data_IF_008567589184
#
_entry.id   IF_008567589184
#
_cell.length_a   1.000
_cell.length_b   1.000
_cell.length_c   1.000
_cell.angle_alpha   90.00
_cell.angle_beta   90.00
_cell.angle_gamma   90.00
#
_symmetry.space_group_name_H-M   'P 1'
#
loop_
_entity.id
_entity.type
_entity.pdbx_description
1 polymer ?
#
# COMPACT_ATOMS: atom_id res chain seq x y z
N UNK A 1 17.06 9.22 31.27
CA UNK A 1 16.01 8.59 30.83
C UNK A 1 14.99 9.18 30.44
N UNK A 2 15.38 9.09 28.77
CA UNK A 2 14.16 9.78 27.68
C UNK A 2 13.19 9.21 27.41
N UNK A 3 11.57 9.54 28.24
CA UNK A 3 10.68 9.12 27.39
C UNK A 3 10.67 9.08 25.79
N UNK A 4 10.49 8.11 25.21
CA UNK A 4 9.81 8.15 23.70
C UNK A 4 8.20 7.80 24.25
N UNK A 5 7.22 8.69 23.68
CA UNK A 5 5.86 8.48 23.74
C UNK A 5 5.67 7.22 22.68
N UNK A 6 5.07 6.47 22.90
CA UNK A 6 5.15 5.29 21.82
C UNK A 6 3.39 6.31 20.63
N UNK A 7 4.33 6.29 19.72
CA UNK A 7 3.14 7.14 18.47
C UNK A 7 2.96 5.70 17.74
N UNK A 8 1.77 5.76 16.82
CA UNK A 8 1.11 4.68 16.88
C UNK A 8 1.74 5.03 15.56
N UNK A 9 2.07 4.03 15.16
CA UNK A 9 3.00 3.74 13.73
C UNK A 9 1.99 4.27 12.57
N UNK A 10 2.37 4.90 11.25
CA UNK A 10 1.05 5.28 10.11
C UNK A 10 0.58 4.38 9.96
N UNK A 11 -0.91 3.78 10.03
CA UNK A 11 -1.70 2.33 9.25
C UNK A 11 -1.41 2.69 7.92
N UNK A 12 -0.89 1.80 7.36
CA UNK A 12 -0.72 1.44 5.73
C UNK A 12 -1.95 0.26 5.42
N UNK A 13 -3.01 0.39 4.93
CA UNK A 13 -3.73 -0.22 4.17
C UNK A 13 -3.61 -1.19 2.85
N UNK A 14 -3.44 -2.72 2.81
CA UNK A 14 -3.12 -3.20 2.20
C UNK A 14 -4.64 -3.98 1.61
N UNK A 15 -4.64 -4.12 0.29
CA UNK A 15 -6.07 -4.91 -0.15
C UNK A 15 -5.25 -6.22 -0.52
N UNK A 16 -5.46 -7.38 -0.41
CA UNK A 16 -5.76 -8.81 -1.36
C UNK A 16 -6.77 -8.72 -2.34
N UNK A 17 -6.18 -8.61 -3.44
CA UNK A 17 -6.28 -9.42 -4.61
C UNK A 17 -6.18 -10.44 -5.71
N UNK A 18 -5.32 -11.20 -4.77
CA UNK A 18 -4.77 -12.78 -5.35
C UNK A 18 -6.20 -13.40 -5.65
N UNK A 19 -5.83 -14.01 -7.15
CA UNK A 19 -6.81 -14.82 -7.52
C UNK A 19 -7.14 -16.59 -6.51
N UNK A 20 -5.80 -16.77 -5.84
CA UNK A 20 -6.00 -17.59 -4.50
C UNK A 20 -5.60 -17.09 -3.57
N UNK A 21 -6.67 -17.75 -2.20
CA UNK A 21 -6.08 -17.16 -0.82
C UNK A 21 -4.51 -17.64 -0.35
N UNK A 22 -3.52 -16.62 -0.32
CA UNK A 22 -2.39 -16.85 0.40
C UNK A 22 -2.36 -17.76 1.13
N UNK A 23 -1.42 -18.79 1.47
CA UNK A 23 -0.99 -19.60 2.85
C UNK A 23 -0.41 -18.75 3.63
N UNK A 24 -0.43 -19.47 4.87
CA UNK A 24 -0.46 -18.79 5.91
C UNK A 24 1.08 -18.37 6.01
N UNK A 25 2.05 -19.36 5.54
CA UNK A 25 3.57 -18.98 5.51
C UNK A 25 3.46 -18.07 4.73
N UNK A 26 3.14 -17.69 3.27
CA UNK A 26 3.15 -16.33 2.28
C UNK A 26 2.93 -15.48 3.19
N UNK A 27 1.71 -15.15 3.77
CA UNK A 27 1.04 -14.27 4.80
C UNK A 27 2.15 -14.02 5.51
N UNK A 28 2.84 -14.44 6.20
CA UNK A 28 3.93 -14.66 7.38
C UNK A 28 5.24 -13.88 6.68
N UNK A 29 5.36 -14.42 5.78
CA UNK A 29 6.37 -13.88 4.64
C UNK A 29 6.79 -12.38 4.33
N UNK A 30 5.24 -11.99 3.73
CA UNK A 30 4.74 -10.78 3.83
C UNK A 30 4.99 -9.66 5.14
N UNK A 31 4.20 -10.72 6.12
CA UNK A 31 4.48 -9.35 7.74
C UNK A 31 5.76 -9.12 7.91
N UNK A 32 6.55 -10.33 7.77
CA UNK A 32 8.47 -10.68 8.05
C UNK A 32 9.02 -9.34 6.82
N UNK A 33 8.77 -9.48 5.57
CA UNK A 33 9.45 -8.55 5.06
C UNK A 33 9.12 -6.61 5.69
N UNK A 34 7.61 -6.54 5.66
CA UNK A 34 7.12 -5.14 6.14
C UNK A 34 7.90 -4.86 7.38
N UNK A 35 7.84 -5.75 8.11
CA UNK A 35 8.33 -6.09 9.51
C UNK A 35 9.72 -5.38 9.67
N UNK A 36 10.26 -5.90 8.97
CA UNK A 36 11.87 -5.11 8.43
C UNK A 36 12.07 -3.82 8.34
N UNK A 37 11.42 -3.80 7.25
CA UNK A 37 11.25 -2.05 7.10
C UNK A 37 10.69 -0.91 7.56
N UNK A 38 9.75 -1.68 8.43
CA UNK A 38 8.99 -0.84 9.47
C UNK A 38 9.72 -0.89 11.01
N UNK A 39 10.69 -1.28 11.04
CA UNK A 39 11.95 -1.88 12.43
C UNK A 39 10.77 -1.98 13.05
N UNK A 40 9.97 -3.03 12.85
CA UNK A 40 9.17 -3.33 14.01
C UNK A 40 9.68 -4.22 15.11
N UNK A 41 10.96 -4.24 15.54
CA UNK A 41 11.94 -4.80 16.42
C UNK A 41 11.70 -3.82 17.36
N UNK A 42 11.63 -2.32 17.00
CA UNK A 42 11.96 -1.16 17.75
C UNK A 42 11.06 -0.68 18.73
N UNK A 43 10.35 -0.36 19.75
CA UNK A 43 9.79 0.13 20.65
C UNK A 43 8.46 1.37 19.67
N UNK A 44 9.27 1.85 18.86
CA UNK A 44 8.33 2.60 17.87
C UNK A 44 8.28 2.14 16.30
N UNK A 45 7.60 1.29 15.73
CA UNK A 45 7.42 1.06 14.42
C UNK A 45 7.12 2.07 13.41
N UNK A 46 8.00 2.36 12.61
CA UNK A 46 7.50 3.56 11.60
C UNK A 46 5.63 3.54 11.30
N UNK A 47 5.78 2.35 10.74
CA UNK A 47 4.30 1.79 10.00
C UNK A 47 3.32 0.32 10.58
N UNK A 48 2.06 0.44 9.94
CA UNK A 48 1.81 -0.74 10.94
C UNK A 48 0.98 -1.46 9.47
N UNK A 49 1.64 -2.47 9.05
CA UNK A 49 0.78 -3.17 7.91
C UNK A 49 -0.85 -3.60 8.23
N UNK A 50 -1.96 -3.31 7.45
CA UNK A 50 -2.88 -3.85 8.04
C UNK A 50 -3.73 -4.17 6.43
N UNK A 51 -3.43 -5.98 6.47
CA UNK A 51 -4.09 -6.92 5.51
C UNK A 51 -5.71 -6.98 5.37
N UNK A 52 -6.03 -5.96 4.49
CA UNK A 52 -7.70 -6.82 3.75
C UNK A 52 -8.18 -7.27 3.00
N UNK A 53 -9.04 -8.29 2.94
CA UNK A 53 -9.30 -8.91 1.95
C UNK A 53 -11.17 -8.80 1.67
N UNK A 54 -10.82 -7.37 0.36
CA UNK A 54 -12.47 -7.03 -0.02
C UNK A 54 -12.54 -7.73 -0.85
N UNK A 55 -13.84 -8.68 -0.84
CA UNK A 55 -14.35 -9.67 -2.08
C UNK A 55 -14.78 -8.55 -3.07
N UNK A 56 -15.26 -7.35 -3.15
CA UNK A 56 -15.36 -6.68 -4.05
C UNK A 56 -14.03 -6.31 -5.26
N UNK A 57 -12.53 -6.58 -4.25
CA UNK A 57 -11.50 -6.08 -4.85
C UNK A 57 -10.75 -7.21 -5.63
N UNK A 58 -11.61 -8.58 -5.00
CA UNK A 58 -10.85 -10.24 -5.17
C UNK A 58 -11.20 -10.33 -6.76
N UNK A 59 -11.33 -9.69 -7.80
CA UNK A 59 -11.87 -9.93 -8.99
C UNK A 59 -10.56 -9.46 -9.62
N UNK A 60 -10.03 -10.37 -10.88
CA UNK A 60 -8.88 -10.70 -11.62
C UNK A 60 -9.30 -9.33 -12.70
N UNK A 61 -10.35 -8.62 -12.48
CA UNK A 61 -10.71 -7.99 -13.39
C UNK A 61 -10.46 -6.32 -12.95
N UNK A 62 -10.41 -6.30 -11.71
CA UNK A 62 -10.84 -4.88 -11.40
C UNK A 62 -9.41 -4.45 -11.36
N UNK A 63 -9.29 -2.85 -12.04
CA UNK A 63 -8.28 -2.15 -12.26
C UNK A 63 -8.03 -1.38 -11.14
N UNK A 64 -6.98 -1.11 -10.76
CA UNK A 64 -6.17 -0.09 -9.60
C UNK A 64 -6.96 1.20 -9.62
N UNK A 65 -7.64 1.69 -11.11
CA UNK A 65 -7.94 2.99 -11.18
C UNK A 65 -9.77 2.73 -10.42
N UNK A 66 -9.96 1.96 -11.04
CA UNK A 66 -11.71 1.38 -10.29
C UNK A 66 -11.25 1.23 -8.72
N UNK A 67 -10.49 0.17 -8.13
CA UNK A 67 -10.33 0.54 -7.17
C UNK A 67 -9.89 1.67 -6.00
N UNK A 68 -9.21 2.68 -6.53
CA UNK A 68 -8.93 3.95 -6.15
C UNK A 68 -10.32 5.22 -6.16
N UNK A 69 -10.85 4.96 -7.48
CA UNK A 69 -12.13 5.45 -7.47
C UNK A 69 -13.36 5.17 -6.45
N UNK A 70 -13.07 3.83 -6.13
CA UNK A 70 -14.42 2.98 -5.37
C UNK A 70 -13.79 3.29 -3.93
N UNK A 71 -12.53 3.57 -3.26
CA UNK A 71 -12.12 4.25 -2.35
C UNK A 71 -12.39 5.52 -1.82
N UNK A 72 -12.19 6.47 -2.84
CA UNK A 72 -12.31 7.62 -2.63
C UNK A 72 -14.04 8.35 -2.95
N UNK A 73 -14.84 7.18 -3.94
CA UNK A 73 -16.55 7.65 -3.74
C UNK A 73 -16.47 7.03 -2.16
N UNK A 74 -16.02 6.40 -1.51
CA UNK A 74 -16.16 5.58 0.45
C UNK A 74 -15.57 6.60 1.45
N UNK A 75 -14.93 8.03 0.69
CA UNK A 75 -14.30 8.60 1.39
C UNK A 75 -13.13 8.89 1.82
N UNK A 76 -12.32 7.95 1.52
CA UNK A 76 -10.74 7.35 1.55
C UNK A 76 -10.03 8.32 0.65
N UNK A 77 -9.26 9.43 0.86
CA UNK A 77 -7.77 9.70 0.33
C UNK A 77 -7.03 9.41 0.39
N UNK A 78 -6.56 8.53 1.42
CA UNK A 78 -5.39 7.78 1.86
C UNK A 78 -4.87 6.76 0.99
N UNK A 79 -3.29 7.21 0.60
CA UNK A 79 -2.82 5.98 0.01
C UNK A 79 -3.12 4.43 0.39
N UNK A 80 -3.25 3.39 -0.45
CA UNK A 80 -3.38 2.31 0.05
C UNK A 80 -1.81 1.08 -0.69
N UNK A 81 -2.19 0.26 -0.31
CA UNK A 81 -1.09 -1.29 -1.06
C UNK A 81 -2.42 -2.41 -1.55
N UNK A 82 -1.76 -2.98 -2.83
CA UNK A 82 -2.30 -3.93 -3.45
C UNK A 82 -1.25 -5.02 -3.43
N UNK A 83 -1.94 -6.11 -3.02
CA UNK A 83 -1.43 -7.26 -2.70
C UNK A 83 -1.65 -8.61 -3.89
N UNK A 84 -0.91 -8.56 -4.94
CA UNK A 84 -1.37 -9.37 -5.54
C UNK A 84 -0.97 -10.85 -6.34
N UNK A 85 -1.11 -11.94 -7.45
CA UNK A 85 -0.32 -12.93 -7.72
C UNK A 85 0.85 -12.70 -7.64
N UNK A 86 1.78 -11.68 -8.40
CA UNK A 86 3.12 -11.85 -8.41
C UNK A 86 3.58 -11.22 -7.24
N UNK A 87 2.77 -10.05 -6.06
CA UNK A 87 3.58 -10.42 -4.95
C UNK A 87 3.76 -11.38 -4.12
N UNK A 88 3.64 -12.46 -4.26
CA UNK A 88 3.88 -13.54 -3.47
C UNK A 88 4.91 -14.54 -4.56
N UNK A 89 5.51 -13.94 -5.38
CA UNK A 89 6.64 -14.49 -6.19
C UNK A 89 7.82 -13.45 -6.11
N UNK A 90 7.79 -12.13 -6.13
CA UNK A 90 8.46 -10.87 -6.25
C UNK A 90 8.50 -10.52 -4.19
N UNK A 91 7.81 -10.24 -4.18
CA UNK A 91 7.73 -9.73 -2.95
C UNK A 91 6.87 -8.16 -3.15
N UNK A 92 7.23 -8.02 -4.43
CA UNK A 92 6.05 -6.55 -4.60
C UNK A 92 5.23 -5.99 -4.59
N UNK A 93 4.83 -5.53 -4.25
CA UNK A 93 3.62 -4.83 -3.59
C UNK A 93 3.34 -3.14 -4.65
N UNK A 94 2.08 -2.83 -4.81
CA UNK A 94 1.61 -1.92 -5.69
C UNK A 94 1.33 -0.59 -4.45
N UNK A 95 1.80 0.40 -4.88
CA UNK A 95 1.37 1.36 -3.90
C UNK A 95 0.79 2.48 -5.09
N UNK A 96 -0.86 2.69 -4.57
CA UNK A 96 -1.79 3.48 -5.13
C UNK A 96 -2.19 4.57 -4.40
N UNK A 97 -1.35 6.30 -5.03
CA UNK A 97 -1.70 7.30 -4.35
C UNK A 97 -3.21 7.68 -4.96
N UNK A 98 -3.29 8.52 -6.00
CA UNK A 98 -4.62 9.56 -6.03
C UNK A 98 -4.71 9.23 -7.91
N UNK A 99 -5.54 9.62 -8.30
CA UNK A 99 -5.28 10.34 -9.70
C UNK A 99 -4.54 12.22 -10.08
N UNK A 100 -3.67 12.13 -11.32
CA UNK A 100 -2.54 13.50 -11.55
C UNK A 100 -4.50 14.63 -10.95
N UNK A 101 -2.99 15.41 -10.32
CA UNK A 101 -3.95 16.84 -10.25
C UNK A 101 -3.91 17.67 -11.78
N UNK A 102 -4.61 18.83 -11.36
CA UNK A 102 -4.23 19.52 -13.17
C UNK A 102 -2.78 20.08 -12.60
N UNK A 103 -2.40 20.98 -12.10
CA UNK A 103 -0.67 20.97 -11.70
C UNK A 103 0.22 20.23 -12.38
N UNK A 104 -0.25 18.85 -11.72
CA UNK A 104 0.81 17.71 -12.59
C UNK A 104 0.55 17.50 -14.13
N UNK A 105 -0.53 18.16 -14.71
CA UNK A 105 -1.23 18.05 -15.96
C UNK A 105 -0.15 18.95 -16.58
N UNK A 106 -0.78 20.46 -16.29
CA UNK A 106 0.38 21.25 -16.42
C UNK A 106 1.54 21.40 -16.53
N UNK A 107 2.24 21.01 -15.37
CA UNK A 107 3.97 20.58 -15.67
C UNK A 107 4.53 19.47 -16.46
N UNK A 108 3.71 19.18 -17.11
CA UNK A 108 3.77 17.81 -18.30
C UNK A 108 3.82 16.55 -17.21
N UNK A 109 4.01 16.31 -16.20
CA UNK A 109 3.82 15.12 -15.66
C UNK A 109 2.98 14.35 -15.75
N UNK A 110 2.09 14.59 -15.87
CA UNK A 110 0.91 13.75 -16.32
C UNK A 110 0.59 13.90 -17.81
N UNK A 111 -0.42 12.96 -18.74
CA UNK A 111 -1.05 13.19 -19.80
C UNK A 111 -2.18 14.00 -19.50
N UNK A 112 -3.13 13.29 -18.43
CA UNK A 112 -4.23 13.94 -17.91
C UNK A 112 -4.43 13.59 -16.17
N UNK A 113 -5.82 14.56 -16.10
CA UNK A 113 -6.40 14.12 -14.38
C UNK A 113 -7.09 12.74 -14.28
N UNK A 114 -7.02 11.68 -15.78
CA UNK A 114 -7.24 10.25 -15.42
C UNK A 114 -6.25 9.06 -15.32
N UNK A 115 -5.14 9.75 -15.45
CA UNK A 115 -3.78 8.69 -14.64
C UNK A 115 -3.18 8.90 -13.57
N UNK A 116 -3.94 7.90 -12.85
CA UNK A 116 -3.67 7.10 -11.58
C UNK A 116 -2.04 6.92 -11.34
N UNK A 117 -1.48 7.90 -10.39
CA UNK A 117 -0.12 7.64 -9.69
C UNK A 117 0.07 6.17 -8.94
N UNK A 118 0.25 5.32 -9.66
CA UNK A 118 1.20 3.80 -9.09
C UNK A 118 2.39 3.46 -9.26
N UNK A 119 3.26 2.97 -8.02
CA UNK A 119 3.90 2.19 -8.53
C UNK A 119 4.53 0.67 -7.62
N UNK A 120 5.10 0.01 -8.38
CA UNK A 120 5.71 -1.02 -7.98
C UNK A 120 6.85 -1.29 -7.10
N UNK A 121 6.64 -1.54 -5.53
CA UNK A 121 7.69 -1.60 -4.83
C UNK A 121 8.23 -2.65 -4.13
N UNK A 122 8.85 -2.97 -3.07
CA UNK A 122 9.43 -4.20 -2.07
C UNK A 122 8.78 -3.70 -1.31
N UNK A 123 7.81 -4.77 -0.68
CA UNK A 123 7.25 -4.09 0.49
C UNK A 123 8.11 -4.05 1.64
N UNK A 124 9.11 -4.08 1.74
CA UNK A 124 10.28 -4.01 2.97
C UNK A 124 10.82 -2.43 2.76
N UNK A 125 10.86 -1.63 1.52
CA UNK A 125 10.82 -0.37 1.09
C UNK A 125 9.26 0.36 1.78
N UNK A 126 8.31 -0.03 1.26
CA UNK A 126 7.13 0.63 1.74
C UNK A 126 7.15 1.63 2.80
N UNK A 127 7.54 0.83 4.35
CA UNK A 127 7.53 1.62 5.40
C UNK A 127 8.51 3.53 5.36
N UNK A 128 9.56 3.13 4.62
CA UNK A 128 10.46 4.20 5.09
C UNK A 128 9.97 5.56 3.71
N UNK A 129 9.37 5.07 2.58
CA UNK A 129 7.99 6.00 2.09
C UNK A 129 7.25 6.86 2.87
N UNK A 130 6.89 6.37 4.03
CA UNK A 130 5.99 7.09 4.92
C UNK A 130 6.73 7.60 6.16
N UNK A 131 8.72 8.18 6.24
CA UNK A 131 9.11 8.34 7.03
C UNK A 131 9.36 10.15 7.11
N UNK A 132 9.08 10.24 6.32
CA UNK A 132 9.28 12.04 5.36
C UNK A 132 8.46 12.53 5.03
N UNK A 133 7.06 12.51 5.74
CA UNK A 133 5.64 13.49 6.01
C UNK A 133 5.32 13.40 6.99
#
# INVERSE_FOLDING_TARGET
>A
MVYIPHIRGHKLTAYLTTTSPPSPTQLSLIHSSFSLGAYSRFPTPIAELHILANPSYASASLSHASMRRAESAAGSSAPFLVIDDETLTDGGVWYISDFATEDEVEDGEAESTDVLVKIRVRIEHVPVMHVNY
#
